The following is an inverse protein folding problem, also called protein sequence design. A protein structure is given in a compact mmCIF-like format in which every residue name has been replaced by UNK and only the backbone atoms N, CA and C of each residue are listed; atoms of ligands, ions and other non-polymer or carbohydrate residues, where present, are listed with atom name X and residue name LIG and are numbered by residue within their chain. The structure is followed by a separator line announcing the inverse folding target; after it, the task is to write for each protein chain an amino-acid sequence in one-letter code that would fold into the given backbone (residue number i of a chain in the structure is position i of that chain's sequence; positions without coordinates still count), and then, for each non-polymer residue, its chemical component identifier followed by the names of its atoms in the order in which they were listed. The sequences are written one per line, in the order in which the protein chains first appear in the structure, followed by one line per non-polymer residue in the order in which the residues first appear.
data_IF_821624504109
#
_entry.id   IF_821624504109
#
_cell.length_a   1.000
_cell.length_b   1.000
_cell.length_c   1.000
_cell.angle_alpha   90.00
_cell.angle_beta   90.00
_cell.angle_gamma   90.00
#
_symmetry.space_group_name_H-M   'P 1'
#
loop_
_entity.id
_entity.type
_entity.pdbx_description
1 polymer ?
#
# COMPACT_ATOMS: atom_id res chain seq x y z
N UNK A 1 11.22 7.73 -7.21
CA UNK A 1 11.18 7.84 -5.11
C UNK A 1 12.06 7.32 -4.74
N UNK A 2 12.84 8.13 -3.74
CA UNK A 2 13.97 8.32 -2.94
C UNK A 2 13.80 6.84 -2.33
N UNK A 3 14.87 5.48 -2.49
CA UNK A 3 14.85 4.30 -1.80
C UNK A 3 14.62 4.97 -0.36
N UNK A 4 13.52 4.54 0.53
CA UNK A 4 13.88 4.44 1.81
C UNK A 4 14.41 3.28 2.77
N UNK A 5 15.83 3.86 2.91
CA UNK A 5 16.87 3.01 3.42
C UNK A 5 17.85 3.19 4.36
N UNK A 6 18.15 2.58 5.56
CA UNK A 6 18.94 2.92 6.63
C UNK A 6 20.31 2.67 6.08
N UNK A 7 21.03 3.81 5.59
CA UNK A 7 22.54 3.79 5.31
C UNK A 7 23.27 2.92 6.55
N UNK A 8 24.70 2.26 6.21
CA UNK A 8 25.35 1.87 6.56
C UNK A 8 25.71 2.83 7.76
N UNK A 9 25.84 3.92 7.91
CA UNK A 9 26.46 4.65 8.50
C UNK A 9 25.06 4.74 10.19
N UNK A 10 24.20 4.86 9.09
CA UNK A 10 23.09 5.13 10.06
C UNK A 10 22.93 4.38 10.87
N UNK A 11 23.04 2.43 10.45
CA UNK A 11 22.91 1.77 11.33
C UNK A 11 24.48 1.56 12.38
N UNK A 12 25.46 2.08 12.24
CA UNK A 12 26.50 1.73 12.85
C UNK A 12 26.18 3.07 14.07
N UNK A 13 26.04 4.26 13.67
CA UNK A 13 25.51 4.87 14.75
C UNK A 13 24.09 4.31 15.81
N UNK A 14 23.49 3.72 15.64
CA UNK A 14 22.54 3.30 16.58
C UNK A 14 23.49 2.57 17.43
N UNK A 15 24.03 1.46 16.53
CA UNK A 15 24.63 0.01 17.68
C UNK A 15 25.55 1.23 18.43
N UNK A 16 26.23 2.43 18.14
CA UNK A 16 27.54 2.94 18.55
C UNK A 16 26.80 3.65 20.07
N UNK A 17 25.59 4.33 19.52
CA UNK A 17 25.29 5.28 20.81
C UNK A 17 24.24 4.91 21.56
N UNK A 18 23.63 3.28 20.97
CA UNK A 18 22.45 3.29 21.30
C UNK A 18 22.27 2.03 22.26
N UNK A 19 23.69 1.26 22.11
CA UNK A 19 24.30 0.08 22.28
C UNK A 19 24.07 -1.22 21.30
N UNK A 20 24.55 -2.20 21.47
CA UNK A 20 25.05 -3.10 20.28
C UNK A 20 23.84 -3.74 20.05
N UNK A 21 22.87 -4.60 20.97
CA UNK A 21 21.74 -5.02 21.41
C UNK A 21 20.27 -4.21 20.20
N UNK A 22 20.00 -2.99 21.08
CA UNK A 22 19.02 -2.04 21.01
C UNK A 22 19.19 -1.56 19.88
N UNK A 23 20.59 -1.02 19.50
CA UNK A 23 20.96 -0.62 18.00
C UNK A 23 20.38 -2.09 16.47
N UNK A 24 20.73 -2.41 17.16
CA UNK A 24 20.42 -3.99 16.08
C UNK A 24 18.61 -3.87 15.35
N UNK A 25 17.74 -3.88 17.06
CA UNK A 25 16.58 -3.74 17.13
C UNK A 25 15.83 -2.93 16.74
N UNK A 26 16.03 -1.50 17.01
CA UNK A 26 15.78 -0.57 16.31
C UNK A 26 16.20 -0.61 14.95
N UNK A 27 17.35 -0.77 14.29
CA UNK A 27 17.48 -1.24 13.08
C UNK A 27 16.53 -2.13 12.25
N UNK A 28 16.23 -3.03 12.73
CA UNK A 28 15.41 -3.70 12.22
C UNK A 28 13.78 -3.69 12.39
N UNK A 29 13.41 -2.81 13.15
CA UNK A 29 12.12 -2.58 13.12
C UNK A 29 11.71 -1.40 12.41
N UNK A 30 12.98 -0.55 12.35
CA UNK A 30 12.89 0.64 11.06
C UNK A 30 12.56 0.17 9.87
N UNK A 31 13.44 -1.13 9.01
CA UNK A 31 13.49 -1.74 8.14
C UNK A 31 12.31 -2.31 7.78
N UNK A 32 11.69 -2.70 8.87
CA UNK A 32 10.20 -3.64 9.03
C UNK A 32 8.94 -2.59 8.34
N UNK A 33 9.76 -1.04 9.51
CA UNK A 33 8.41 -0.16 8.86
C UNK A 33 8.62 0.69 7.34
N UNK A 34 9.38 0.49 7.14
CA UNK A 34 9.86 0.77 5.86
C UNK A 34 8.97 0.29 4.97
N UNK A 35 9.18 -1.15 4.75
CA UNK A 35 8.74 -1.97 3.62
C UNK A 35 7.14 -1.88 4.16
N UNK A 36 6.84 -2.23 5.32
CA UNK A 36 5.41 -1.29 5.22
C UNK A 36 4.48 -0.68 4.53
N UNK A 37 5.53 0.74 4.64
CA UNK A 37 5.06 2.04 4.27
C UNK A 37 5.00 1.82 2.23
N UNK A 38 6.30 0.94 1.87
CA UNK A 38 6.14 0.49 0.75
C UNK A 38 5.10 0.15 0.08
N UNK A 39 5.00 -1.19 0.67
CA UNK A 39 3.57 -1.79 0.73
C UNK A 39 2.26 -1.34 0.26
N UNK A 40 2.37 -0.17 1.71
CA UNK A 40 1.22 0.50 1.60
C UNK A 40 1.31 1.85 0.09
N UNK A 41 2.35 1.89 -0.22
CA UNK A 41 2.23 2.72 -1.21
C UNK A 41 2.04 2.41 -2.65
N UNK A 42 2.46 1.08 -2.27
CA UNK A 42 2.15 0.57 -3.82
C UNK A 42 0.67 0.00 -3.47
N UNK A 43 0.14 0.16 -2.55
CA UNK A 43 -1.35 -0.51 -2.34
C UNK A 43 -2.45 0.49 -2.68
N UNK A 44 -2.06 1.41 -2.49
CA UNK A 44 -3.17 2.71 -1.78
C UNK A 44 -3.96 2.87 -2.70
N UNK A 45 -4.66 2.10 -3.56
CA UNK A 45 -5.57 2.22 -4.96
C UNK A 45 -6.55 0.68 -4.86
N UNK A 46 -6.66 0.77 -3.55
CA UNK A 46 -7.90 -0.27 -3.44
C UNK A 46 -9.33 -0.24 -4.76
N UNK A 47 -8.87 -0.14 -5.89
CA UNK A 47 -9.66 -0.08 -7.21
C UNK A 47 -11.12 -1.19 -7.17
N UNK A 48 -11.67 -0.66 -6.52
CA UNK A 48 -13.19 -1.31 -6.41
C UNK A 48 -13.82 -1.24 -7.98
N UNK A 49 -13.55 -2.11 -8.92
CA UNK A 49 -13.99 -1.81 -9.97
C UNK A 49 -15.81 -1.48 -10.12
N UNK A 50 -16.58 -0.36 -10.35
CA UNK A 50 -17.81 0.14 -10.17
C UNK A 50 -18.27 -0.44 -11.46
N UNK A 51 -18.74 -2.17 -11.81
CA UNK A 51 -19.59 -2.55 -12.95
C UNK A 51 -20.70 -1.83 -13.54
N UNK A 52 -20.53 -1.10 -14.45
CA UNK A 52 -22.16 -0.44 -14.65
C UNK A 52 -22.68 -1.87 -15.26
N UNK A 53 -23.95 -1.73 -14.44
CA UNK A 53 -25.01 -2.50 -14.75
C UNK A 53 -25.97 -2.17 -15.20
N UNK A 54 -25.32 -2.27 -16.93
CA UNK A 54 -26.51 -1.36 -17.41
C UNK A 54 -27.98 -2.01 -17.47
N UNK A 55 -28.56 -1.59 -16.81
CA UNK A 55 -30.02 -2.17 -16.93
C UNK A 55 -30.70 -2.38 -18.06
N UNK A 56 -30.76 -3.37 -18.72
CA UNK A 56 -30.98 -3.54 -20.04
C UNK A 56 -32.43 -2.83 -20.27
N UNK A 57 -32.37 -2.07 -21.32
CA UNK A 57 -33.51 -1.28 -21.75
C UNK A 57 -34.56 -2.35 -21.94
N UNK A 58 -35.61 -2.05 -21.12
CA UNK A 58 -36.71 -2.48 -21.20
C UNK A 58 -37.57 -2.43 -21.94
N UNK A 59 -37.50 -2.54 -23.97
CA UNK A 59 -38.46 -2.19 -24.54
C UNK A 59 -39.77 -2.81 -24.14
N UNK A 60 -40.75 -1.91 -23.86
CA UNK A 60 -41.83 -2.17 -23.60
C UNK A 60 -42.42 -2.66 -24.78
N UNK A 61 -43.30 -3.79 -25.27
CA UNK A 61 -43.86 -3.96 -26.67
C UNK A 61 -45.19 -2.83 -26.58
N UNK A 62 -45.14 -1.62 -26.73
CA UNK A 62 -46.51 -1.03 -27.18
C UNK A 62 -47.65 -2.03 -27.89
N UNK A 63 -48.65 -2.79 -27.35
CA UNK A 63 -49.62 -3.63 -28.16
C UNK A 63 -50.40 -2.57 -28.47
N UNK A 64 -50.40 -1.83 -29.98
CA UNK A 64 -51.18 -2.10 -30.60
C UNK A 64 -51.82 -3.10 -31.87
N UNK A 65 -52.87 -3.37 -31.26
CA UNK A 65 -54.14 -4.21 -31.57
C UNK A 65 -55.74 -4.46 -31.12
N UNK A 66 -56.11 -4.19 -32.00
CA UNK A 66 -57.91 -4.31 -31.64
C UNK A 66 -58.59 -3.29 -30.90
#
# INVERSE_FOLDING_TARGET
MSELKLNFNSKKSLCVHVGEDAGKEITALLEALIRKVEELERNKVDVIPIVPTTPARQVIPISDAA
#
